data_IF_231482859666
#
_entry.id   IF_231482859666
#
_cell.length_a   1.000
_cell.length_b   1.000
_cell.length_c   1.000
_cell.angle_alpha   90.00
_cell.angle_beta   90.00
_cell.angle_gamma   90.00
#
_symmetry.space_group_name_H-M   'P 1'
#
loop_
_entity.id
_entity.type
_entity.pdbx_description
1 polymer ?
#
# COMPACT_ATOMS: atom_id res chain seq x y z
N UNK A 1 -20.03 -20.85 15.96
CA UNK A 1 -20.66 -21.42 14.15
C UNK A 1 -20.49 -20.23 13.23
N UNK A 2 -19.54 -19.67 13.37
CA UNK A 2 -18.29 -20.25 12.47
C UNK A 2 -18.30 -19.97 11.02
N UNK A 3 -19.94 -20.25 10.63
CA UNK A 3 -19.75 -20.38 8.68
C UNK A 3 -20.56 -19.06 8.86
N UNK A 4 -20.29 -17.76 8.68
CA UNK A 4 -20.76 -16.43 8.60
C UNK A 4 -19.59 -14.99 8.07
N UNK A 5 -18.51 -15.97 9.14
CA UNK A 5 -17.07 -14.75 8.75
C UNK A 5 -16.41 -14.87 7.86
N UNK A 6 -16.43 -16.36 7.20
CA UNK A 6 -15.26 -16.76 6.10
C UNK A 6 -16.13 -16.62 4.84
N UNK A 7 -17.44 -16.00 4.81
CA UNK A 7 -17.75 -15.72 3.72
C UNK A 7 -17.73 -13.95 3.57
N UNK A 8 -18.13 -13.22 4.91
CA UNK A 8 -17.45 -11.82 4.70
C UNK A 8 -16.28 -11.23 4.84
N UNK A 9 -15.03 -11.96 4.90
CA UNK A 9 -13.92 -11.43 4.89
C UNK A 9 -13.13 -11.46 3.40
N UNK A 10 -13.77 -12.17 2.42
CA UNK A 10 -13.14 -12.38 0.79
C UNK A 10 -13.71 -10.78 0.50
N UNK A 11 -14.91 -10.53 0.30
CA UNK A 11 -15.28 -9.46 -0.40
C UNK A 11 -15.02 -8.06 0.35
N UNK A 12 -15.15 -8.27 0.94
CA UNK A 12 -14.71 -6.64 2.74
C UNK A 12 -12.97 -6.36 1.95
N UNK A 13 -12.11 -7.52 2.44
CA UNK A 13 -10.81 -6.91 1.65
C UNK A 13 -10.41 -7.14 0.41
N UNK A 14 -11.18 -7.93 -0.37
CA UNK A 14 -11.01 -7.45 -1.84
C UNK A 14 -11.66 -5.79 -1.73
N UNK A 15 -12.59 -5.55 -1.84
CA UNK A 15 -13.19 -3.80 -2.02
C UNK A 15 -12.26 -3.14 -1.69
N UNK A 16 -11.84 -3.24 -0.32
CA UNK A 16 -10.30 -2.08 0.50
C UNK A 16 -9.50 -2.05 -0.51
N UNK A 17 -8.88 -2.89 -0.82
CA UNK A 17 -7.86 -3.57 -1.50
C UNK A 17 -8.01 -2.67 -3.17
N UNK A 18 -8.88 -3.00 -3.89
CA UNK A 18 -9.37 -2.27 -4.82
C UNK A 18 -9.50 -0.79 -4.79
N UNK A 19 -10.45 -0.35 -3.82
CA UNK A 19 -10.37 1.14 -3.18
C UNK A 19 -9.10 2.05 -3.06
N UNK A 20 -8.23 1.11 -2.61
CA UNK A 20 -6.68 1.84 -2.02
C UNK A 20 -5.78 1.83 -3.23
N UNK A 21 -6.29 0.54 -4.07
CA UNK A 21 -5.43 1.02 -5.53
C UNK A 21 -5.83 1.90 -6.30
N UNK A 22 -7.11 2.23 -6.13
CA UNK A 22 -7.66 3.29 -6.65
C UNK A 22 -7.33 4.50 -6.73
N UNK A 23 -7.12 4.86 -5.10
CA UNK A 23 -6.68 5.86 -4.68
C UNK A 23 -5.19 6.11 -5.02
N UNK A 24 -4.26 5.40 -4.71
CA UNK A 24 -2.63 5.30 -5.01
C UNK A 24 -2.97 5.66 -6.54
N UNK A 25 -3.12 4.62 -7.46
CA UNK A 25 -3.55 4.87 -9.06
C UNK A 25 -3.51 6.79 -9.07
N UNK A 26 -4.79 7.13 -8.34
CA UNK A 26 -5.02 8.34 -8.97
C UNK A 26 -4.27 9.28 -7.96
N UNK A 27 -3.73 9.20 -7.07
CA UNK A 27 -2.78 10.50 -6.43
C UNK A 27 -1.45 10.02 -7.81
N UNK A 28 -0.75 9.40 -8.12
CA UNK A 28 0.24 9.18 -9.28
C UNK A 28 -0.24 9.53 -10.21
N UNK A 29 -1.33 9.67 -10.83
CA UNK A 29 -2.10 9.78 -12.11
C UNK A 29 -2.49 11.88 -12.07
N UNK A 30 -2.50 12.47 -11.02
CA UNK A 30 -2.50 13.63 -10.68
C UNK A 30 -1.42 14.57 -11.50
N UNK A 31 -0.05 14.18 -11.19
CA UNK A 31 0.47 15.10 -11.84
C UNK A 31 0.85 14.79 -13.14
N UNK A 32 0.03 13.54 -13.86
CA UNK A 32 0.17 12.87 -15.63
C UNK A 32 -1.09 13.60 -16.08
N UNK A 33 -2.08 13.86 -15.14
CA UNK A 33 -2.77 14.56 -16.19
C UNK A 33 -2.99 16.14 -16.41
N UNK A 34 -1.98 16.99 -15.73
CA UNK A 34 -1.15 18.12 -16.56
C UNK A 34 -0.27 17.80 -17.78
N UNK A 35 0.05 16.19 -17.81
CA UNK A 35 0.22 16.77 -19.56
C UNK A 35 -0.21 15.69 -20.79
N UNK A 36 -1.18 15.19 -20.35
CA UNK A 36 -1.93 14.53 -21.11
C UNK A 36 -3.55 14.73 -21.44
N UNK A 37 -3.70 15.70 -20.49
CA UNK A 37 -5.23 15.76 -20.16
C UNK A 37 -6.20 14.45 -19.26
N UNK A 38 -7.70 15.02 -18.62
CA UNK A 38 -8.00 14.41 -18.19
C UNK A 38 -8.76 13.30 -18.30
N UNK A 39 -9.10 13.14 -19.89
CA UNK A 39 -10.14 11.54 -20.11
C UNK A 39 -8.87 10.37 -20.95
N UNK A 40 -8.04 10.85 -21.00
CA UNK A 40 -7.13 9.80 -22.19
C UNK A 40 -6.36 9.08 -20.75
N UNK A 41 -5.94 9.34 -19.65
CA UNK A 41 -5.16 9.47 -18.89
C UNK A 41 -5.99 8.08 -17.90
N UNK A 42 -6.92 9.26 -17.69
CA UNK A 42 -8.01 8.38 -16.53
C UNK A 42 -8.44 6.89 -17.06
N UNK A 43 -8.57 6.92 -18.52
CA UNK A 43 -9.28 6.01 -18.60
C UNK A 43 -8.02 4.56 -19.04
N UNK A 44 -6.51 5.08 -19.33
CA UNK A 44 -5.44 4.37 -19.49
C UNK A 44 -5.69 3.47 -18.38
N UNK A 45 -5.43 4.30 -17.02
CA UNK A 45 -5.27 3.39 -15.89
C UNK A 45 -5.91 2.74 -15.36
N UNK A 46 -7.66 2.89 -15.30
CA UNK A 46 -8.36 2.12 -15.45
C UNK A 46 -8.19 0.78 -16.16
N UNK A 47 -7.82 0.70 -17.36
CA UNK A 47 -7.99 -0.64 -18.18
C UNK A 47 -6.59 -0.79 -17.51
N UNK A 48 -5.27 -0.53 -17.36
CA UNK A 48 -4.21 -1.07 -16.46
C UNK A 48 -4.30 -2.00 -15.34
N UNK A 49 -5.22 -1.12 -14.42
CA UNK A 49 -5.61 -1.45 -13.01
C UNK A 49 -6.23 -2.59 -13.10
N UNK A 50 -7.89 -2.58 -14.08
CA UNK A 50 -8.58 -3.38 -14.16
C UNK A 50 -8.20 -5.22 -15.07
N UNK A 51 -7.55 -4.64 -15.76
CA UNK A 51 -7.47 -6.03 -16.88
C UNK A 51 -6.53 -6.85 -16.17
N UNK A 52 -5.26 -6.87 -15.53
CA UNK A 52 -4.75 -7.95 -14.85
C UNK A 52 -5.45 -8.84 -14.25
N UNK A 53 -6.41 -7.95 -12.90
CA UNK A 53 -6.94 -8.98 -11.76
C UNK A 53 -7.81 -9.46 -12.46
N UNK A 54 -8.65 -8.76 -13.54
CA UNK A 54 -9.74 -9.50 -14.26
C UNK A 54 -9.37 -10.58 -14.87
N UNK A 55 -8.19 -10.34 -15.80
CA UNK A 55 -7.59 -11.85 -16.31
C UNK A 55 -6.87 -12.83 -15.57
N UNK A 56 -6.28 -12.98 -14.25
CA UNK A 56 -5.97 -13.51 -13.41
C UNK A 56 -7.20 -13.99 -12.33
N UNK A 57 -8.23 -13.39 -12.44
CA UNK A 57 -9.57 -14.00 -12.09
C UNK A 57 -10.54 -15.26 -12.79
N UNK A 58 -10.20 -15.13 -14.01
CA UNK A 58 -10.49 -16.15 -15.27
C UNK A 58 -9.66 -17.08 -15.08
N UNK A 59 -8.63 -16.95 -14.62
CA UNK A 59 -7.47 -17.92 -14.97
C UNK A 59 -7.32 -18.76 -13.77
N UNK A 60 -7.41 -17.91 -12.53
CA UNK A 60 -6.67 -19.05 -11.45
C UNK A 60 -7.93 -18.08 -9.70
N UNK A 61 -8.88 -18.21 -9.57
CA UNK A 61 -9.37 -17.12 -9.04
C UNK A 61 -9.31 -17.50 -7.19
N UNK A 62 -8.62 -18.58 -6.79
CA UNK A 62 -8.03 -18.94 -5.88
C UNK A 62 -6.28 -18.26 -5.35
N UNK A 63 -5.66 -18.06 -6.35
CA UNK A 63 -4.46 -17.91 -6.07
C UNK A 63 -4.28 -16.32 -6.41
N UNK A 64 -5.46 -15.70 -6.68
CA UNK A 64 -5.34 -14.32 -7.01
C UNK A 64 -6.02 -13.83 -5.55
N UNK A 65 -7.09 -14.55 -5.41
CA UNK A 65 -7.27 -13.80 -3.56
C UNK A 65 -5.95 -14.16 -2.47
N UNK A 66 -5.81 -15.34 -2.38
CA UNK A 66 -4.46 -15.67 -1.30
C UNK A 66 -3.12 -14.73 -1.87
N UNK A 67 -2.84 -14.29 -3.11
CA UNK A 67 -1.95 -13.36 -3.28
C UNK A 67 -2.40 -11.80 -2.60
N UNK A 68 -3.63 -11.43 -2.63
CA UNK A 68 -4.09 -10.08 -2.68
C UNK A 68 -3.96 -10.11 -0.60
N UNK A 69 -4.40 -11.27 -0.40
CA UNK A 69 -4.63 -11.25 1.30
C UNK A 69 -2.88 -11.14 1.73
N UNK A 70 -2.28 -11.21 1.16
CA UNK A 70 -0.80 -11.34 1.90
C UNK A 70 -0.47 -10.32 1.27
N UNK A 71 -0.58 -9.60 -0.12
CA UNK A 71 0.16 -8.11 -0.66
C UNK A 71 -0.74 -7.53 0.35
N UNK A 72 -2.37 -6.92 0.74
CA UNK A 72 -2.78 -5.95 1.12
C UNK A 72 -1.98 -6.17 2.82
N UNK A 73 -2.06 -7.56 3.54
CA UNK A 73 -1.80 -6.86 4.74
C UNK A 73 0.09 -6.67 5.01
N UNK A 74 0.90 -7.02 4.53
CA UNK A 74 2.36 -7.43 4.24
C UNK A 74 2.93 -5.85 3.56
N UNK A 75 2.45 -5.48 2.24
CA UNK A 75 2.94 -4.47 1.26
C UNK A 75 2.49 -3.09 2.11
N UNK A 76 1.20 -3.13 2.86
CA UNK A 76 1.05 -1.71 3.76
C UNK A 76 1.55 -1.57 4.87
N UNK A 77 2.46 -2.62 5.47
CA UNK A 77 3.25 -2.60 6.64
C UNK A 77 4.38 -1.77 6.12
N UNK A 78 4.89 -2.69 4.82
CA UNK A 78 6.42 -2.29 4.90
C UNK A 78 6.26 -0.99 4.04
N UNK A 79 5.02 -0.62 3.15
CA UNK A 79 4.90 0.91 2.62
C UNK A 79 4.94 1.79 3.63
N UNK A 80 3.73 1.77 4.22
CA UNK A 80 3.52 2.98 5.46
C UNK A 80 4.60 2.60 6.55
N UNK A 81 5.00 1.32 7.34
CA UNK A 81 5.88 1.43 8.30
C UNK A 81 6.91 1.91 8.44
N UNK A 82 7.80 0.89 7.09
CA UNK A 82 9.31 0.94 6.75
C UNK A 82 9.37 2.14 6.15
N UNK A 83 9.18 2.26 4.91
CA UNK A 83 9.53 3.29 3.93
C UNK A 83 9.27 4.73 4.21
N UNK A 84 8.43 5.47 5.42
CA UNK A 84 8.92 6.72 6.11
C UNK A 84 9.79 6.72 6.73
N UNK A 85 9.98 5.77 7.54
CA UNK A 85 10.89 5.61 8.49
C UNK A 85 12.64 5.49 8.14
N UNK A 86 12.65 4.80 6.94
CA UNK A 86 13.64 5.12 6.39
C UNK A 86 14.01 6.30 5.79
N UNK A 87 12.91 7.06 4.74
CA UNK A 87 13.29 8.43 4.13
C UNK A 87 13.65 9.29 6.06
N UNK A 88 12.98 9.11 6.56
CA UNK A 88 13.30 10.44 7.83
C UNK A 88 14.77 9.97 8.23
N UNK A 89 15.16 8.42 8.13
CA UNK A 89 16.42 8.08 8.63
C UNK A 89 17.41 8.64 7.74
N UNK A 90 17.32 8.43 6.17
CA UNK A 90 18.26 9.36 5.63
C UNK A 90 18.17 11.16 5.21
N UNK A 91 17.10 11.16 5.63
CA UNK A 91 16.97 12.49 5.35
C UNK A 91 17.65 13.14 6.82
N UNK A 92 17.80 12.35 7.63
CA UNK A 92 18.27 13.20 8.83
C UNK A 92 19.47 12.47 9.29
N UNK A 93 20.00 11.81 8.59
CA UNK A 93 21.72 11.31 8.29
C UNK A 93 22.52 11.69 7.32
N UNK A 94 22.12 11.18 6.49
CA UNK A 94 22.85 11.45 5.08
C UNK A 94 22.93 13.00 4.49
N UNK A 95 21.76 13.40 4.59
CA UNK A 95 21.77 14.91 4.22
C UNK A 95 21.83 16.21 4.68
N UNK A 96 21.87 15.93 5.88
CA UNK A 96 22.28 16.87 7.19
C UNK A 96 21.57 18.51 6.78
N UNK A 97 20.38 18.08 6.42
CA UNK A 97 19.23 19.60 5.89
C UNK A 97 18.80 20.04 7.22
N UNK A 98 19.23 20.91 7.62
CA UNK A 98 18.36 21.78 8.81
C UNK A 98 16.73 22.75 8.13
N UNK A 99 15.88 21.44 8.52
CA UNK A 99 15.10 21.73 8.23
C UNK A 99 13.91 22.49 9.33
N UNK A 100 13.47 23.52 8.89
CA UNK A 100 12.52 24.05 10.27
C UNK A 100 11.40 23.23 10.22
N UNK A 101 10.59 22.38 10.43
CA UNK A 101 10.30 21.48 10.74
C UNK A 101 10.62 19.77 11.03
N UNK A 102 10.67 19.94 11.94
CA UNK A 102 11.32 18.71 12.49
C UNK A 102 10.05 18.20 13.34
N UNK A 103 9.66 16.89 12.74
CA UNK A 103 8.54 15.63 13.93
C UNK A 103 9.13 15.41 14.82
N UNK A 104 8.60 15.85 16.50
CA UNK A 104 8.65 15.32 17.64
C UNK A 104 9.04 14.07 17.73
N UNK A 105 10.22 13.45 18.36
CA UNK A 105 10.45 11.96 18.17
C UNK A 105 11.80 11.52 18.28
N UNK A 106 12.86 12.14 18.05
CA UNK A 106 14.24 11.53 17.79
C UNK A 106 14.05 10.45 17.35
N UNK A 107 15.73 9.63 17.15
CA UNK A 107 16.02 8.22 16.86
C UNK A 107 14.76 7.11 17.70
N UNK A 108 14.35 7.68 18.62
CA UNK A 108 13.87 6.20 19.88
C UNK A 108 12.52 6.48 19.32
N UNK A 109 11.73 7.24 18.28
CA UNK A 109 10.14 7.15 17.64
C UNK A 109 10.34 5.75 16.49
N UNK A 110 11.28 6.53 15.84
CA UNK A 110 11.59 5.45 14.24
C UNK A 110 12.29 4.47 14.55
N UNK A 111 13.05 4.11 15.42
CA UNK A 111 12.93 2.58 16.50
C UNK A 111 11.65 1.49 17.04
N UNK A 112 11.42 2.78 17.28
CA UNK A 112 10.36 1.62 18.47
C UNK A 112 9.20 1.65 17.14
N UNK A 113 8.99 2.61 15.98
CA UNK A 113 7.54 2.06 14.92
C UNK A 113 9.13 0.57 13.67
N UNK A 114 10.08 0.80 14.04
CA UNK A 114 10.31 -0.44 12.85
C UNK A 114 10.71 -1.34 13.55
N UNK A 115 10.77 -1.17 15.31
CA UNK A 115 10.52 -2.70 15.85
C UNK A 115 8.91 -3.17 16.10
N UNK A 116 8.11 -2.40 16.16
CA UNK A 116 6.56 -2.57 16.10
C UNK A 116 6.50 -3.22 14.90
N UNK A 117 7.10 -2.54 13.79
CA UNK A 117 6.51 -3.45 12.44
C UNK A 117 7.19 -4.76 11.80
N UNK A 118 8.64 -4.71 12.62
CA UNK A 118 9.11 -6.21 12.60
C UNK A 118 8.69 -7.30 13.34
N UNK A 119 7.81 -6.78 14.60
CA UNK A 119 7.10 -7.49 15.50
C UNK A 119 5.81 -8.13 14.92
N UNK A 120 5.28 -7.29 14.11
CA UNK A 120 3.84 -7.84 13.19
C UNK A 120 4.60 -8.52 12.33
N UNK A 121 5.53 -8.62 11.32
CA UNK A 121 6.25 -9.51 10.20
C UNK A 121 6.59 -10.65 10.94
N UNK A 122 7.43 -10.92 12.15
CA UNK A 122 7.80 -11.70 12.90
C UNK A 122 6.33 -13.08 13.44
N UNK A 123 5.29 -12.47 14.19
CA UNK A 123 3.74 -12.91 14.60
C UNK A 123 3.11 -13.32 13.37
N UNK A 124 2.66 -13.21 12.50
CA UNK A 124 2.37 -13.44 11.36
C UNK A 124 2.74 -14.71 10.10
N UNK A 125 4.35 -14.89 10.38
CA UNK A 125 5.28 -16.50 9.90
C UNK A 125 5.14 -17.64 10.82
#
# INVERSE_FOLDING_TARGET
MGSLLEKEGSVLSATLLITGCCIGAGMIGLPVMSASGFIPTTLAMLKLVLVPPTLLTLLYPHLFLRALGVAGGFADVLLFGVLPVTIVWIGRYYKNAKRPFTAPGGKLFLIAILLFSLGFLTIRN
#
